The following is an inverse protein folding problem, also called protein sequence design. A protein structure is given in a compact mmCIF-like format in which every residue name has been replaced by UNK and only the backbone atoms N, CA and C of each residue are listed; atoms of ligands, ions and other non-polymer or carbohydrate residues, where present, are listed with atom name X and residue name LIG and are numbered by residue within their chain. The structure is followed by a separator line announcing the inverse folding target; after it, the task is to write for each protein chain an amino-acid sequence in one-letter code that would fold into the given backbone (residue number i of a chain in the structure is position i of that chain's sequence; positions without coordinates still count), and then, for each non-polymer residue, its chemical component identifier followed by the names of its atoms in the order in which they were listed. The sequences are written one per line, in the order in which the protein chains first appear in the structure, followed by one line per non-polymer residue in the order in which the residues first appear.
data_IF_302180128904
#
_entry.id   IF_302180128904
#
_cell.length_a   1.000
_cell.length_b   1.000
_cell.length_c   1.000
_cell.angle_alpha   90.00
_cell.angle_beta   90.00
_cell.angle_gamma   90.00
#
_symmetry.space_group_name_H-M   'P 1'
#
loop_
_entity.id
_entity.type
_entity.pdbx_description
1 polymer ?
#
# COMPACT_ATOMS: atom_id res chain seq x y z
N UNK A 1 12.20 -4.00 11.87
CA UNK A 1 11.57 -2.57 12.54
C UNK A 1 12.08 -1.33 12.05
N UNK A 2 13.03 -1.17 12.03
CA UNK A 2 13.74 0.10 11.48
C UNK A 2 12.55 0.42 9.96
N UNK A 3 12.38 -0.17 8.91
CA UNK A 3 11.45 0.48 8.09
C UNK A 3 9.90 0.86 8.84
N UNK A 4 9.61 0.17 9.21
CA UNK A 4 7.87 -0.23 9.52
C UNK A 4 8.36 1.55 10.53
N UNK A 5 8.69 1.62 11.37
CA UNK A 5 9.37 2.83 12.09
C UNK A 5 9.29 3.91 10.95
N UNK A 6 10.04 3.86 9.70
CA UNK A 6 10.35 4.91 8.76
C UNK A 6 8.76 5.10 8.30
N UNK A 7 7.72 3.85 8.15
CA UNK A 7 6.68 4.17 7.64
C UNK A 7 5.62 4.88 8.17
N UNK A 8 5.85 4.85 9.60
CA UNK A 8 4.35 4.94 10.73
C UNK A 8 5.15 6.88 10.49
N UNK A 9 6.32 7.17 11.02
CA UNK A 9 6.81 8.53 10.93
C UNK A 9 6.45 9.14 9.62
N UNK A 10 6.77 8.81 8.23
CA UNK A 10 6.43 9.37 6.90
C UNK A 10 4.73 9.66 7.32
N UNK A 11 4.08 8.81 7.42
CA UNK A 11 2.68 8.89 7.49
C UNK A 11 2.13 9.95 8.44
N UNK A 12 2.82 9.86 9.29
CA UNK A 12 2.67 10.90 10.68
C UNK A 12 2.70 12.51 9.88
N UNK A 13 4.40 12.68 8.94
CA UNK A 13 4.77 13.49 8.79
C UNK A 13 3.93 13.99 7.73
N UNK A 14 3.20 12.93 6.95
CA UNK A 14 2.18 13.64 5.76
C UNK A 14 0.79 14.37 6.88
N UNK A 15 0.58 13.73 7.77
CA UNK A 15 -1.05 14.07 8.12
C UNK A 15 -0.51 15.80 8.86
N UNK A 16 0.50 16.11 9.38
CA UNK A 16 0.70 17.74 9.36
C UNK A 16 0.84 18.78 8.50
N UNK A 17 1.01 18.15 7.18
CA UNK A 17 1.13 19.19 6.26
C UNK A 17 -0.30 19.03 5.48
N UNK A 18 -1.17 19.78 6.23
CA UNK A 18 -2.43 20.14 5.73
C UNK A 18 -2.52 20.85 4.08
N UNK A 19 -1.71 21.46 3.77
CA UNK A 19 -1.83 21.81 2.41
C UNK A 19 -1.00 20.93 0.93
N UNK A 20 -0.81 19.89 1.66
CA UNK A 20 0.39 18.98 0.21
C UNK A 20 -0.71 18.49 -0.62
N UNK A 21 -0.53 19.40 -1.87
CA UNK A 21 -1.23 19.15 -3.08
C UNK A 21 -0.99 17.65 -3.65
N UNK A 22 -2.35 17.21 -3.94
CA UNK A 22 -2.60 15.81 -4.65
C UNK A 22 -1.35 14.85 -5.47
N UNK A 23 -0.87 15.98 -6.27
CA UNK A 23 0.56 14.93 -6.61
C UNK A 23 1.27 15.44 -5.79
N UNK A 24 1.93 15.91 -4.72
CA UNK A 24 2.80 15.97 -4.08
C UNK A 24 2.64 14.74 -2.97
N UNK A 25 1.83 14.07 -2.39
CA UNK A 25 0.93 12.92 -1.84
C UNK A 25 1.55 11.94 -2.27
N UNK A 26 1.38 11.52 -3.99
CA UNK A 26 1.30 10.63 -4.68
C UNK A 26 2.72 10.27 -4.97
N UNK A 27 3.84 11.83 -5.50
CA UNK A 27 5.32 11.13 -5.78
C UNK A 27 5.96 10.83 -4.13
N UNK A 28 5.31 11.22 -3.21
CA UNK A 28 6.02 11.20 -2.06
C UNK A 28 6.10 9.25 -1.68
N UNK A 29 4.50 9.07 -1.83
CA UNK A 29 4.18 7.58 -2.05
C UNK A 29 4.90 7.04 -2.61
N UNK A 30 5.53 7.44 -3.88
CA UNK A 30 6.12 6.21 -4.84
C UNK A 30 7.45 6.74 -3.93
N UNK A 31 8.07 7.94 -3.75
CA UNK A 31 9.82 7.76 -3.12
C UNK A 31 9.77 7.11 -1.93
N UNK A 32 8.57 6.68 -1.19
CA UNK A 32 9.07 6.01 0.09
C UNK A 32 9.23 4.45 -0.39
N UNK A 33 7.86 4.33 -1.45
CA UNK A 33 8.08 3.20 -1.78
C UNK A 33 8.95 2.24 -2.37
N UNK A 34 9.85 3.27 -3.17
CA UNK A 34 11.32 3.12 -4.02
C UNK A 34 12.71 3.08 -3.00
N UNK A 35 12.51 4.25 -1.76
CA UNK A 35 13.23 3.76 -0.68
C UNK A 35 12.96 2.47 -0.09
N UNK A 36 12.31 2.42 0.37
CA UNK A 36 11.95 0.94 0.97
C UNK A 36 12.51 -0.25 0.09
N UNK A 37 12.03 -0.17 -1.39
CA UNK A 37 13.00 -1.41 -2.55
C UNK A 37 14.78 -0.88 -2.42
N UNK A 38 15.21 0.38 -2.43
CA UNK A 38 16.75 0.28 -2.19
C UNK A 38 17.27 0.18 -1.15
N UNK A 39 16.51 0.35 -0.19
CA UNK A 39 16.72 -0.31 1.45
C UNK A 39 16.54 -2.12 1.30
N UNK A 40 16.16 -2.27 0.92
CA UNK A 40 16.02 -3.90 0.66
C UNK A 40 16.86 -4.28 0.09
N UNK A 41 17.52 -4.02 -0.65
CA UNK A 41 18.71 -4.69 -1.59
C UNK A 41 19.99 -3.71 -1.16
N UNK A 42 19.91 -2.83 0.23
CA UNK A 42 21.42 -2.76 1.16
C UNK A 42 21.62 -3.80 1.69
N UNK A 43 20.53 -4.03 2.45
CA UNK A 43 20.84 -4.67 3.53
C UNK A 43 18.83 -5.51 3.30
N UNK A 44 19.29 -6.42 3.06
CA UNK A 44 18.33 -7.84 2.66
C UNK A 44 17.56 -7.99 4.06
N UNK A 45 16.81 -7.66 4.81
CA UNK A 45 16.02 -7.70 5.20
C UNK A 45 15.30 -9.45 5.19
N UNK A 46 15.13 -10.12 6.09
CA UNK A 46 14.63 -11.32 5.97
C UNK A 46 13.01 -10.55 6.61
N UNK A 47 12.18 -10.12 5.72
CA UNK A 47 10.93 -9.73 5.88
C UNK A 47 10.34 -11.00 5.44
N UNK A 48 9.54 -12.04 6.43
CA UNK A 48 8.49 -13.21 5.70
C UNK A 48 7.43 -12.69 4.93
N UNK A 49 7.48 -13.10 3.72
CA UNK A 49 6.43 -12.29 2.82
C UNK A 49 4.96 -12.08 3.52
N UNK A 50 4.76 -12.62 4.42
CA UNK A 50 3.46 -12.18 5.40
C UNK A 50 3.64 -11.16 5.84
N UNK A 51 4.55 -10.63 6.21
CA UNK A 51 4.99 -8.78 6.84
C UNK A 51 5.04 -7.79 5.74
N UNK A 52 5.58 -8.47 4.56
CA UNK A 52 5.67 -7.85 3.28
C UNK A 52 4.53 -7.08 2.67
N UNK A 53 3.56 -8.49 2.61
CA UNK A 53 1.91 -7.87 2.39
C UNK A 53 0.91 -7.11 3.45
N UNK A 54 0.95 -7.15 4.71
CA UNK A 54 0.63 -6.20 5.32
C UNK A 54 1.60 -4.39 5.31
N UNK A 55 2.57 -4.78 4.77
CA UNK A 55 3.02 -3.37 5.11
C UNK A 55 2.91 -2.64 3.98
N UNK A 56 2.80 -3.81 2.48
CA UNK A 56 1.62 -3.33 1.34
C UNK A 56 0.65 -2.91 1.64
N UNK A 57 -0.17 -3.35 2.82
CA UNK A 57 -1.86 -2.93 2.81
C UNK A 57 -2.44 -1.16 3.10
N UNK A 58 -1.11 -0.77 3.99
CA UNK A 58 -0.90 0.58 4.13
C UNK A 58 -1.07 1.94 3.00
N UNK A 59 0.29 1.86 1.96
CA UNK A 59 0.07 2.49 1.15
C UNK A 59 -1.18 2.29 -0.09
N UNK A 60 -1.69 0.91 -0.23
CA UNK A 60 -2.59 0.13 -1.15
C UNK A 60 -3.68 0.84 -0.73
N UNK A 61 -4.23 0.98 0.88
CA UNK A 61 -5.79 1.52 0.93
C UNK A 61 -5.33 3.12 0.72
N UNK A 62 -4.42 4.12 1.02
CA UNK A 62 -4.04 5.28 0.71
C UNK A 62 -4.19 5.42 -0.76
N UNK A 63 -3.57 4.41 -1.92
CA UNK A 63 -4.06 4.83 -3.30
C UNK A 63 -5.01 4.76 -3.34
N UNK A 64 -6.12 3.59 -3.05
CA UNK A 64 -7.41 3.29 -3.34
C UNK A 64 -8.27 4.53 -2.71
N UNK A 65 -7.88 4.89 -1.62
CA UNK A 65 -8.83 6.72 -1.08
C UNK A 65 -8.34 7.57 -1.80
N UNK A 66 -7.09 7.52 -2.69
CA UNK A 66 -6.92 8.81 -3.97
C UNK A 66 -7.66 8.53 -4.75
N UNK A 67 -7.43 7.66 -5.66
CA UNK A 67 -8.49 6.65 -6.70
C UNK A 67 -9.90 7.25 -6.53
N UNK A 68 -10.32 6.97 -5.33
CA UNK A 68 -11.70 7.01 -4.75
C UNK A 68 -12.28 8.47 -5.08
N UNK A 69 -11.18 9.29 -4.20
CA UNK A 69 -11.44 10.84 -3.91
C UNK A 69 -12.22 11.45 -5.47
N UNK A 70 -10.76 10.92 -6.08
CA UNK A 70 -9.94 12.02 -7.52
C UNK A 70 -10.69 10.77 -8.72
N UNK A 71 -11.84 9.72 -8.51
CA UNK A 71 -12.33 9.30 -9.55
C UNK A 71 -12.83 10.45 -10.88
N UNK A 72 -13.47 11.12 -10.73
CA UNK A 72 -13.26 12.26 -11.53
C UNK A 72 -12.32 12.53 -12.66
N UNK A 73 -10.88 13.18 -11.59
CA UNK A 73 -10.39 13.86 -12.31
C UNK A 73 -8.32 12.83 -12.60
N UNK A 74 -8.49 11.99 -11.94
CA UNK A 74 -7.76 10.09 -12.66
C UNK A 74 -8.48 9.43 -14.24
N UNK A 75 -9.96 9.68 -14.16
CA UNK A 75 -10.26 8.81 -15.40
C UNK A 75 -11.02 9.54 -16.61
N UNK A 76 -10.79 9.09 -17.77
CA UNK A 76 -11.67 9.77 -18.80
C UNK A 76 -13.21 9.33 -18.83
N UNK A 77 -13.48 8.45 -18.20
CA UNK A 77 -14.98 8.10 -17.43
C UNK A 77 -14.98 7.85 -16.12
N UNK A 78 -15.65 8.60 -15.27
CA UNK A 78 -15.58 8.39 -13.71
C UNK A 78 -16.85 6.79 -13.53
N UNK A 79 -15.93 6.00 -12.82
CA UNK A 79 -16.20 4.80 -12.59
C UNK A 79 -17.69 4.87 -11.43
N UNK A 80 -18.52 4.15 -11.54
CA UNK A 80 -19.61 4.50 -10.27
C UNK A 80 -18.69 3.89 -9.42
N UNK A 81 -19.55 4.55 -7.89
CA UNK A 81 -19.00 4.03 -6.76
C UNK A 81 -19.58 2.58 -6.63
N UNK A 82 -20.48 1.85 -7.13
CA UNK A 82 -20.43 0.58 -6.66
C UNK A 82 -19.68 -0.12 -7.21
N UNK A 83 -19.30 0.46 -8.56
CA UNK A 83 -17.83 -0.87 -9.73
C UNK A 83 -17.17 -0.44 -8.58
N UNK A 84 -16.57 0.72 -8.04
CA UNK A 84 -15.40 0.97 -7.84
C UNK A 84 -14.96 0.34 -6.01
N UNK A 85 -16.37 0.04 -5.04
CA UNK A 85 -16.15 -0.50 -3.99
C UNK A 85 -16.17 -2.00 -4.62
N UNK A 86 -16.97 -2.87 -5.90
CA UNK A 86 -16.94 -4.02 -6.07
C UNK A 86 -15.60 -4.11 -6.25
N UNK A 87 -14.81 -3.09 -7.19
CA UNK A 87 -12.98 -3.95 -7.34
C UNK A 87 -12.16 -3.69 -5.64
N UNK A 88 -12.84 -3.04 -5.11
CA UNK A 88 -11.74 -3.06 -3.28
C UNK A 88 -12.17 -3.87 -2.73
N UNK A 89 -13.23 -4.74 -3.08
CA UNK A 89 -13.38 -5.61 -2.40
C UNK A 89 -12.95 -6.63 -3.07
N UNK A 90 -12.78 -7.10 -4.14
CA UNK A 90 -11.91 -7.86 -5.26
C UNK A 90 -10.35 -8.21 -4.65
N UNK A 91 -9.93 -6.62 -4.72
CA UNK A 91 -8.57 -6.53 -4.14
C UNK A 91 -8.22 -6.62 -2.51
N UNK A 92 -9.33 -6.49 -1.22
CA UNK A 92 -8.75 -6.74 -0.30
C UNK A 92 -8.78 -8.56 -0.14
N UNK A 93 -10.13 -9.27 -1.17
CA UNK A 93 -10.51 -10.86 -0.83
C UNK A 93 -8.82 -11.14 -1.62
N UNK A 94 -8.27 -10.67 -2.75
CA UNK A 94 -7.13 -11.23 -3.41
C UNK A 94 -5.72 -11.14 -2.20
N UNK A 95 -5.76 -10.32 -1.26
CA UNK A 95 -4.56 -9.87 -0.87
C UNK A 95 -4.47 -10.94 0.37
N UNK A 96 -6.07 -11.01 0.80
CA UNK A 96 -6.35 -12.24 1.81
C UNK A 96 -6.28 -13.57 1.95
N UNK A 97 -6.80 -13.93 0.19
CA UNK A 97 -6.38 -15.09 -0.14
C UNK A 97 -4.80 -15.37 -0.14
N UNK A 98 -4.07 -14.42 -1.12
CA UNK A 98 -2.54 -14.53 -1.03
C UNK A 98 -2.06 -14.71 0.60
N UNK A 99 -2.65 -13.87 1.19
CA UNK A 99 -2.06 -13.79 2.72
C UNK A 99 -2.12 -15.63 3.37
N UNK A 100 -3.05 -16.07 3.35
CA UNK A 100 -3.59 -17.51 3.62
C UNK A 100 -3.08 -18.43 2.98
N UNK A 101 -3.01 -18.48 1.67
CA UNK A 101 -1.74 -19.38 0.79
C UNK A 101 -0.34 -19.67 1.21
N UNK A 102 0.61 -18.27 1.03
CA UNK A 102 1.72 -18.17 2.06
C UNK A 102 1.55 -18.60 3.16
N UNK A 103 0.83 -18.41 4.04
CA UNK A 103 0.83 -19.19 5.30
C UNK A 103 0.64 -20.99 5.72
N UNK A 104 -0.23 -21.16 4.27
CA UNK A 104 -0.41 -22.69 4.21
C UNK A 104 0.83 -23.20 3.56
N UNK A 105 1.86 -22.80 3.15
CA UNK A 105 2.96 -23.01 2.27
C UNK A 105 3.93 -23.36 3.43
N UNK A 106 4.00 -22.21 4.15
CA UNK A 106 4.88 -22.37 5.25
C UNK A 106 4.62 -23.50 6.53
N UNK A 107 3.43 -23.84 6.71
CA UNK A 107 3.07 -24.92 7.56
C UNK A 107 3.54 -25.79 6.96
N UNK A 108 3.38 -26.33 5.73
CA UNK A 108 4.11 -27.52 4.93
C UNK A 108 5.42 -27.77 4.96
N UNK A 109 6.40 -26.57 5.34
CA UNK A 109 7.65 -27.24 5.09
C UNK A 109 8.35 -27.20 6.63
N UNK A 110 7.51 -27.70 7.36
CA UNK A 110 7.83 -27.93 8.54
C UNK A 110 7.61 -29.26 8.74
#
# INVERSE_FOLDING_TARGET
MSLVITWVLFIFLMSFFDGLEQLNFFFSSGLMLYFTFVYNRIKPTTIFPRTAIILLLIPSILIWYTVFIYNDFLSLTPLTNEFFIGLFFIYIYSLIYIFFKLTNINHKRI
#
